data_IF_996720955260
#
_entry.id   IF_996720955260
#
_cell.length_a   1.000
_cell.length_b   1.000
_cell.length_c   1.000
_cell.angle_alpha   90.00
_cell.angle_beta   90.00
_cell.angle_gamma   90.00
#
_symmetry.space_group_name_H-M   'P 1'
#
loop_
_entity.id
_entity.type
_entity.pdbx_description
1 polymer ?
#
# COMPACT_ATOMS: atom_id res chain seq x y z
N UNK A 1 -11.34 40.60 -4.62
CA UNK A 1 -9.44 39.17 -3.88
C UNK A 1 -10.26 37.99 -4.44
N UNK A 2 -9.84 37.36 -5.52
CA UNK A 2 -10.21 35.97 -6.10
C UNK A 2 -8.78 35.17 -5.20
N UNK A 3 -9.31 34.02 -4.65
CA UNK A 3 -8.18 33.44 -3.67
C UNK A 3 -7.41 32.77 -4.59
N UNK A 4 -6.36 33.44 -4.65
CA UNK A 4 -4.86 32.20 -4.87
C UNK A 4 -4.85 31.09 -4.34
N UNK A 5 -4.92 30.39 -5.92
CA UNK A 5 -4.95 28.96 -5.14
C UNK A 5 -3.40 28.47 -4.56
N UNK A 6 -3.76 27.32 -3.94
CA UNK A 6 -2.42 26.84 -3.57
C UNK A 6 -1.10 26.40 -4.35
N UNK A 7 -0.26 25.69 -3.86
CA UNK A 7 1.12 25.65 -4.85
C UNK A 7 0.78 23.79 -5.77
N UNK A 8 0.87 23.94 -6.90
CA UNK A 8 0.16 22.53 -7.86
C UNK A 8 1.12 21.26 -6.48
N UNK A 9 0.55 20.19 -5.98
CA UNK A 9 1.42 18.98 -5.21
C UNK A 9 1.09 17.97 -6.58
N UNK A 10 2.31 17.24 -6.87
CA UNK A 10 1.95 15.72 -7.62
C UNK A 10 2.17 14.84 -6.70
N UNK A 11 1.76 14.27 -6.57
CA UNK A 11 2.03 12.41 -6.12
C UNK A 11 2.76 11.32 -6.98
N UNK A 12 3.90 11.12 -6.25
CA UNK A 12 4.86 9.92 -7.00
C UNK A 12 4.55 8.75 -6.53
N UNK A 13 4.11 7.37 -7.02
CA UNK A 13 4.20 5.88 -6.45
C UNK A 13 4.92 5.56 -6.60
N UNK A 14 5.72 4.50 -5.83
CA UNK A 14 6.72 3.80 -6.23
C UNK A 14 6.46 3.19 -7.49
N UNK A 15 7.50 2.49 -8.33
CA UNK A 15 7.38 1.13 -8.91
C UNK A 15 8.02 0.04 -7.66
N UNK A 16 7.88 -1.18 -9.49
CA UNK A 16 8.90 -2.33 -8.55
C UNK A 16 9.92 -2.39 -8.25
N UNK A 17 10.53 -3.07 -7.44
CA UNK A 17 12.03 -2.50 -6.72
C UNK A 17 11.68 -2.06 -5.52
N UNK A 18 10.53 -1.90 -5.21
CA UNK A 18 10.95 -1.24 -3.81
C UNK A 18 10.23 -1.85 -2.73
N UNK A 19 10.05 -3.06 -3.13
CA UNK A 19 8.89 -3.98 -1.88
C UNK A 19 9.97 -4.46 -0.73
N UNK A 20 9.32 -4.32 0.76
CA UNK A 20 10.22 -5.22 1.42
C UNK A 20 9.29 -5.61 2.53
N UNK A 21 9.43 -6.77 3.44
CA UNK A 21 9.53 -7.60 4.01
C UNK A 21 8.36 -6.62 5.28
N UNK A 22 7.28 -6.52 6.00
CA UNK A 22 6.55 -5.45 6.69
C UNK A 22 5.79 -4.20 5.77
N UNK A 23 5.94 -4.32 4.50
CA UNK A 23 5.52 -3.01 3.90
C UNK A 23 4.08 -2.88 4.19
N UNK A 24 3.59 -1.79 4.44
CA UNK A 24 1.92 -1.59 4.66
C UNK A 24 1.30 -1.82 5.93
N UNK A 25 2.28 -2.53 6.74
CA UNK A 25 1.21 -3.22 8.29
C UNK A 25 1.06 -1.85 9.14
N UNK A 26 2.04 -1.16 9.35
CA UNK A 26 1.40 -0.07 10.05
C UNK A 26 0.13 0.70 9.47
N UNK A 27 0.08 0.85 8.33
CA UNK A 27 -1.31 1.50 7.52
C UNK A 27 -2.26 0.29 7.86
N UNK A 28 -1.86 -0.28 7.50
CA UNK A 28 -3.00 -1.72 7.71
C UNK A 28 -3.75 -1.72 9.27
N UNK A 29 -2.54 -1.50 10.18
CA UNK A 29 -3.17 -1.41 11.76
C UNK A 29 -4.03 -0.12 11.89
N UNK A 30 -3.41 0.88 11.90
CA UNK A 30 -3.85 2.08 12.19
C UNK A 30 -4.86 2.60 11.19
N UNK A 31 -5.37 2.51 9.76
CA UNK A 31 -6.38 2.47 9.28
C UNK A 31 -7.32 1.91 8.21
N UNK A 32 -8.82 1.98 8.96
CA UNK A 32 -9.60 1.24 8.45
C UNK A 32 -9.65 0.91 7.24
N UNK A 33 -9.91 2.67 6.54
CA UNK A 33 -10.07 1.99 5.30
C UNK A 33 -8.88 1.66 4.04
N UNK A 34 -7.27 1.36 4.45
CA UNK A 34 -6.46 0.82 4.55
C UNK A 34 -6.39 -0.86 4.58
N UNK A 35 -7.35 -1.54 5.82
CA UNK A 35 -7.51 -2.77 5.87
C UNK A 35 -8.37 -3.11 4.94
N UNK A 36 -9.48 -2.63 4.45
CA UNK A 36 -11.05 -2.68 3.32
C UNK A 36 -10.06 -2.82 2.29
N UNK A 37 -9.00 -1.93 1.97
CA UNK A 37 -8.09 -1.97 0.53
C UNK A 37 -7.65 -3.24 0.81
N UNK A 38 -6.66 -3.59 1.37
CA UNK A 38 -5.92 -5.02 1.86
C UNK A 38 -6.84 -6.70 1.31
N UNK A 39 -7.84 -6.02 2.36
CA UNK A 39 -9.15 -7.11 2.54
C UNK A 39 -9.49 -7.67 0.82
N UNK A 40 -9.79 -6.35 -0.31
CA UNK A 40 -10.02 -6.62 -1.26
C UNK A 40 -9.22 -6.90 -2.39
N UNK A 41 -7.94 -6.52 -2.03
CA UNK A 41 -6.50 -7.08 -2.83
C UNK A 41 -6.22 -8.54 -2.76
N UNK A 42 -6.45 -9.44 -1.37
CA UNK A 42 -6.13 -11.01 -1.12
C UNK A 42 -7.59 -11.16 -1.58
N UNK A 43 -9.03 -11.19 -1.40
CA UNK A 43 -10.40 -11.65 -2.13
C UNK A 43 -10.23 -11.83 -3.57
N UNK A 44 -9.70 -10.47 -4.39
CA UNK A 44 -9.77 -10.12 -6.02
C UNK A 44 -8.58 -11.35 -6.83
N UNK A 45 -7.52 -11.89 -5.36
CA UNK A 45 -6.15 -12.38 -6.00
C UNK A 45 -6.25 -13.80 -5.56
N UNK A 46 -7.34 -14.46 -5.10
CA UNK A 46 -7.82 -15.89 -4.44
C UNK A 46 -6.57 -16.12 -3.39
N UNK A 47 -5.51 -15.17 -2.97
CA UNK A 47 -4.07 -15.51 -1.94
C UNK A 47 -4.45 -14.42 -1.11
N UNK A 48 -3.76 -14.99 0.21
CA UNK A 48 -3.21 -13.43 1.03
C UNK A 48 -1.97 -13.19 0.74
N UNK A 49 -1.94 -12.28 -0.35
CA UNK A 49 -0.98 -11.20 -0.83
C UNK A 49 -0.34 -10.73 0.89
N UNK A 50 -1.63 -10.01 1.41
CA UNK A 50 -0.83 -9.18 2.20
C UNK A 50 -0.18 -10.20 3.64
N UNK A 51 -0.46 -11.56 3.82
CA UNK A 51 0.57 -11.99 4.38
C UNK A 51 2.10 -12.32 3.75
N UNK A 52 2.42 -12.26 2.97
CA UNK A 52 3.43 -12.29 2.24
C UNK A 52 4.18 -10.82 2.38
N UNK A 53 3.45 -9.80 2.26
CA UNK A 53 4.13 -8.59 2.20
C UNK A 53 4.26 -8.36 3.80
N UNK A 54 3.64 -8.90 4.58
CA UNK A 54 3.44 -8.46 6.40
C UNK A 54 4.89 -9.57 6.26
N UNK A 55 5.54 -10.82 6.25
CA UNK A 55 5.88 -11.95 6.63
C UNK A 55 6.75 -12.85 5.66
N UNK A 56 6.43 -12.38 4.31
CA UNK A 56 7.50 -12.82 3.55
C UNK A 56 7.38 -14.19 2.90
N UNK A 57 8.48 -14.92 2.24
CA UNK A 57 9.98 -14.36 2.70
C UNK A 57 9.90 -13.47 1.15
N UNK A 58 11.43 -12.78 1.70
CA UNK A 58 11.47 -11.30 0.86
C UNK A 58 11.60 -12.11 -1.02
N UNK A 59 11.82 -12.97 -0.92
CA UNK A 59 12.17 -13.73 -2.75
C UNK A 59 10.67 -13.93 -3.51
N UNK A 60 9.38 -13.85 -2.56
CA UNK A 60 8.37 -13.79 -2.91
C UNK A 60 7.71 -12.32 -3.23
N UNK A 61 8.34 -11.62 -3.04
CA UNK A 61 7.95 -10.12 -2.60
C UNK A 61 8.65 -9.29 -4.43
N UNK A 62 9.64 -10.07 -4.73
CA UNK A 62 11.02 -9.86 -5.86
C UNK A 62 9.79 -10.06 -7.28
#
# INVERSE_FOLDING_TARGET
MSPTRGPEVGYLFPGQGAQAVGMGRQLFNESSAAREVFQQVDESLGRGLTDIMFNGPEETLR
#
